data_IF_467006580888
#
_entry.id   IF_467006580888
#
_cell.length_a   1.000
_cell.length_b   1.000
_cell.length_c   1.000
_cell.angle_alpha   90.00
_cell.angle_beta   90.00
_cell.angle_gamma   90.00
#
_symmetry.space_group_name_H-M   'P 1'
#
loop_
_entity.id
_entity.type
_entity.pdbx_description
1 polymer ?
#
# COMPACT_ATOMS: atom_id res chain seq x y z
N UNK A 1 -11.32 -6.34 -2.70
CA UNK A 1 -12.13 -5.42 -3.26
C UNK A 1 -13.21 -5.50 -4.19
N UNK A 2 -13.34 -6.60 -4.86
CA UNK A 2 -14.34 -6.98 -5.62
C UNK A 2 -15.92 -7.52 -4.59
N UNK A 3 -15.81 -7.96 -3.37
CA UNK A 3 -16.35 -7.55 -2.64
C UNK A 3 -17.30 -7.04 -2.13
N UNK A 4 -16.61 -5.73 -1.78
CA UNK A 4 -17.28 -4.79 -1.67
C UNK A 4 -17.98 -4.15 -3.20
N UNK A 5 -18.19 -4.28 -4.72
CA UNK A 5 -18.72 -4.07 -5.40
C UNK A 5 -20.05 -4.40 -5.81
N UNK A 6 -19.64 -5.97 -5.40
CA UNK A 6 -20.96 -6.59 -5.61
C UNK A 6 -21.88 -6.56 -4.26
N UNK A 7 -21.46 -6.33 -2.85
CA UNK A 7 -22.53 -6.82 -1.74
C UNK A 7 -22.78 -4.96 -0.81
N UNK A 8 -23.75 -4.46 -1.10
CA UNK A 8 -23.93 -3.06 -0.55
C UNK A 8 -24.20 -3.15 0.79
N UNK A 9 -24.20 -4.20 1.54
CA UNK A 9 -24.25 -3.98 3.01
C UNK A 9 -22.29 -3.85 3.49
N UNK A 10 -21.52 -5.15 2.92
CA UNK A 10 -20.29 -4.65 3.08
C UNK A 10 -19.50 -3.64 2.77
N UNK A 11 -20.02 -2.27 1.44
CA UNK A 11 -19.84 -1.14 1.46
C UNK A 11 -19.92 -0.06 2.59
N UNK A 12 -20.96 -0.17 3.45
CA UNK A 12 -21.37 0.77 4.67
C UNK A 12 -20.44 0.40 5.50
N UNK A 13 -20.11 -0.91 6.34
CA UNK A 13 -19.23 -1.19 7.35
C UNK A 13 -18.05 -1.62 7.33
N UNK A 14 -17.12 -1.86 6.07
CA UNK A 14 -15.76 -2.13 5.73
C UNK A 14 -15.40 -0.88 4.96
N UNK A 15 -16.28 -0.27 4.58
CA UNK A 15 -16.04 1.62 3.93
C UNK A 15 -15.17 2.26 4.61
N UNK A 16 -15.74 2.25 6.39
CA UNK A 16 -14.58 3.37 7.58
C UNK A 16 -13.49 2.32 7.51
N UNK A 17 -13.62 1.22 7.54
CA UNK A 17 -12.45 -0.01 8.10
C UNK A 17 -10.44 -0.06 7.36
N UNK A 18 -11.36 0.07 5.61
CA UNK A 18 -11.12 0.37 4.56
C UNK A 18 -10.49 2.04 4.46
N UNK A 19 -11.01 2.63 4.97
CA UNK A 19 -10.18 4.11 5.03
C UNK A 19 -9.35 4.63 5.84
N UNK A 20 -9.74 4.23 6.88
CA UNK A 20 -8.54 4.08 8.22
C UNK A 20 -7.51 3.14 7.36
N UNK A 21 -7.84 1.83 7.18
CA UNK A 21 -6.49 0.61 7.11
C UNK A 21 -5.64 1.42 5.29
N UNK A 22 -6.31 2.63 4.70
CA UNK A 22 -5.51 3.25 3.60
C UNK A 22 -5.10 4.10 4.32
N UNK A 23 -5.22 5.20 5.26
CA UNK A 23 -4.83 6.22 5.87
C UNK A 23 -3.39 5.71 6.81
N UNK A 24 -3.81 4.47 7.40
CA UNK A 24 -2.67 4.21 8.49
C UNK A 24 -1.37 2.95 7.74
N UNK A 25 -1.75 2.84 6.41
CA UNK A 25 -0.92 2.30 5.63
C UNK A 25 0.09 3.07 4.48
N UNK A 26 -0.68 4.07 4.37
CA UNK A 26 0.16 5.78 3.99
C UNK A 26 1.40 5.76 5.01
N UNK A 27 0.31 6.56 6.17
CA UNK A 27 1.36 6.86 6.97
C UNK A 27 2.46 6.32 7.80
N UNK A 28 2.16 4.68 7.47
CA UNK A 28 3.32 4.04 8.22
C UNK A 28 4.47 3.44 7.31
N UNK A 29 4.14 3.40 5.90
CA UNK A 29 5.07 3.76 4.37
C UNK A 29 6.51 5.19 5.20
N UNK A 30 5.24 6.43 5.25
CA UNK A 30 6.66 7.29 5.89
C UNK A 30 7.31 7.07 6.79
N UNK A 31 6.74 6.46 7.74
CA UNK A 31 6.99 6.43 9.18
C UNK A 31 8.46 5.36 8.69
N UNK A 32 8.28 4.39 7.80
CA UNK A 32 9.25 3.11 7.72
C UNK A 32 10.16 3.98 7.02
N UNK A 33 9.86 4.87 5.64
CA UNK A 33 10.91 5.17 5.33
C UNK A 33 12.02 6.42 6.06
N UNK A 34 11.62 7.39 6.62
CA UNK A 34 12.57 7.90 7.46
C UNK A 34 12.86 7.05 8.17
N UNK A 35 12.77 6.26 9.14
CA UNK A 35 13.33 5.25 10.43
C UNK A 35 14.54 4.41 9.34
N UNK A 36 14.24 4.47 8.45
CA UNK A 36 15.19 3.27 7.45
C UNK A 36 16.18 4.41 7.02
N UNK A 37 15.78 5.17 6.65
CA UNK A 37 16.86 6.48 5.72
C UNK A 37 18.46 6.92 6.86
N UNK A 38 16.96 7.16 8.57
CA UNK A 38 18.12 7.66 9.52
C UNK A 38 18.91 6.16 9.85
N UNK A 39 18.30 5.42 9.77
CA UNK A 39 19.47 4.40 10.30
C UNK A 39 20.35 3.51 8.78
N UNK A 40 20.30 3.60 7.72
CA UNK A 40 20.91 3.57 6.68
C UNK A 40 21.88 4.30 6.33
N UNK A 41 21.97 5.76 7.19
CA UNK A 41 23.09 6.66 7.49
C UNK A 41 23.74 6.12 8.78
N UNK A 42 23.22 5.32 9.88
CA UNK A 42 23.96 5.09 10.76
C UNK A 42 24.70 4.16 10.59
N UNK A 43 24.46 3.01 9.73
CA UNK A 43 25.06 1.44 9.39
C UNK A 43 26.17 1.87 8.00
N UNK A 44 25.88 2.72 6.96
CA UNK A 44 26.93 3.48 6.63
C UNK A 44 27.60 3.56 7.05
N UNK A 45 28.08 4.00 7.82
CA UNK A 45 29.48 4.93 8.63
C UNK A 45 29.60 3.72 9.49
N UNK A 46 29.68 2.59 8.97
CA UNK A 46 30.56 1.30 9.60
C UNK A 46 31.17 1.03 8.58
N UNK A 47 32.84 0.67 9.01
CA UNK A 47 33.73 0.31 8.21
C UNK A 47 33.43 -0.99 7.33
N UNK A 48 32.88 -1.67 8.03
CA UNK A 48 32.61 -3.39 7.72
C UNK A 48 30.99 -3.63 6.91
N UNK A 49 30.43 -2.30 6.58
CA UNK A 49 28.72 -2.57 6.25
C UNK A 49 28.68 -3.25 5.34
N UNK A 50 27.70 -4.16 5.39
CA UNK A 50 26.92 -4.60 3.71
C UNK A 50 26.21 -3.58 2.63
N UNK A 51 26.80 -2.66 2.21
CA UNK A 51 26.93 -1.82 1.40
C UNK A 51 25.56 -2.47 1.00
N UNK A 52 25.74 -3.52 -0.10
CA UNK A 52 25.13 -3.59 -1.58
C UNK A 52 23.64 -4.07 -1.34
N UNK A 53 23.68 -4.38 -0.23
CA UNK A 53 22.48 -5.54 0.72
C UNK A 53 21.58 -4.91 1.05
N UNK A 54 22.10 -3.37 1.41
CA UNK A 54 21.41 -2.28 2.28
C UNK A 54 20.99 -1.49 1.34
N UNK A 55 21.66 -1.34 0.21
CA UNK A 55 21.36 -0.75 -0.72
C UNK A 55 20.10 -1.02 -2.01
N UNK A 56 20.21 -2.50 -1.70
CA UNK A 56 19.30 -3.17 -2.51
C UNK A 56 17.71 -3.75 -1.54
N UNK A 57 17.90 -3.59 -0.16
CA UNK A 57 16.93 -3.19 0.61
C UNK A 57 15.95 -1.87 0.25
N UNK A 58 16.71 -0.77 0.09
CA UNK A 58 16.04 0.61 0.55
C UNK A 58 15.57 0.64 -0.56
N UNK A 59 16.55 0.30 -2.12
CA UNK A 59 16.14 0.63 -3.33
C UNK A 59 14.28 0.16 -3.56
N UNK A 60 14.21 -1.37 -2.82
CA UNK A 60 12.54 -1.96 -2.92
C UNK A 60 11.86 -1.77 -2.13
N UNK A 61 12.24 -0.26 -0.95
CA UNK A 61 11.13 -0.03 -0.16
C UNK A 61 10.81 1.36 -0.85
N UNK A 62 11.61 1.92 -1.53
CA UNK A 62 11.46 2.91 -2.68
C UNK A 62 10.12 2.67 -3.60
N UNK A 63 10.40 1.69 -4.25
CA UNK A 63 9.42 1.45 -5.33
C UNK A 63 8.08 0.58 -4.60
N UNK A 64 8.04 0.59 -3.31
CA UNK A 64 6.67 0.50 -2.41
C UNK A 64 5.58 1.14 -2.83
N UNK A 65 5.81 2.71 -2.76
CA UNK A 65 5.07 4.02 -2.09
C UNK A 65 4.48 3.99 -3.51
N UNK A 66 4.65 3.93 -4.87
CA UNK A 66 3.82 4.28 -6.20
C UNK A 66 2.87 2.79 -5.68
N UNK A 67 2.76 2.03 -5.30
CA UNK A 67 1.92 0.59 -5.49
C UNK A 67 0.80 0.69 -4.04
N UNK A 68 1.44 1.72 -3.26
CA UNK A 68 0.63 1.78 -1.91
C UNK A 68 -0.48 2.68 -2.21
N UNK A 69 0.02 3.87 -3.00
CA UNK A 69 -0.46 4.80 -3.21
C UNK A 69 -2.15 4.51 -4.76
N UNK A 70 -1.36 3.38 -5.14
CA UNK A 70 -1.84 2.91 -6.53
C UNK A 70 -3.56 2.25 -5.67
N UNK A 71 -3.16 1.15 -4.41
CA UNK A 71 -4.04 0.68 -3.36
C UNK A 71 -4.75 2.26 -2.87
N UNK A 72 -4.79 3.18 -2.68
CA UNK A 72 -4.72 3.69 -1.68
C UNK A 72 -6.03 4.73 -2.19
N UNK A 73 -5.44 5.60 -3.13
CA UNK A 73 -6.33 6.59 -4.08
C UNK A 73 -7.30 6.45 -4.66
N UNK A 74 -7.60 5.18 -5.80
CA UNK A 74 -8.21 4.65 -5.80
C UNK A 74 -9.49 4.21 -4.79
N UNK A 75 -9.12 3.57 -3.72
CA UNK A 75 -10.02 3.34 -2.55
C UNK A 75 -10.40 4.41 -2.08
N UNK A 76 -10.20 5.71 -1.62
CA UNK A 76 -10.31 6.62 -1.06
C UNK A 76 -11.08 7.38 -2.08
N UNK A 77 -11.46 7.36 -3.36
CA UNK A 77 -12.24 8.24 -4.32
C UNK A 77 -13.07 7.23 -4.55
N UNK A 78 -13.48 5.40 -4.43
CA UNK A 78 -14.32 4.98 -4.72
C UNK A 78 -15.12 5.02 -3.11
N UNK A 79 -14.68 5.55 -1.84
CA UNK A 79 -15.55 5.66 -0.64
C UNK A 79 -16.40 7.11 -0.95
N UNK A 80 -15.71 7.94 -1.42
CA UNK A 80 -16.03 9.36 -1.60
C UNK A 80 -17.04 9.56 -2.75
N UNK A 81 -16.79 8.81 -3.92
CA UNK A 81 -18.00 8.44 -4.86
C UNK A 81 -19.45 7.27 -4.23
N UNK A 82 -19.10 6.63 -3.35
CA UNK A 82 -20.44 6.00 -2.82
C UNK A 82 -20.88 6.89 -1.39
N UNK A 83 -20.24 8.10 -0.81
CA UNK A 83 -20.89 8.71 -0.08
C UNK A 83 -21.61 9.65 -0.55
N UNK A 84 -21.20 10.41 -1.97
CA UNK A 84 -21.58 11.03 -2.53
C UNK A 84 -23.39 10.51 -3.60
N UNK A 85 -22.53 9.40 -3.86
CA UNK A 85 -23.86 8.89 -4.61
C UNK A 85 -25.28 8.51 -3.83
N UNK A 86 -24.72 8.14 -2.43
CA UNK A 86 -25.84 8.02 -1.34
C UNK A 86 -26.58 9.19 -1.21
N UNK A 87 -26.03 10.49 -1.32
CA UNK A 87 -26.54 11.94 -0.92
C UNK A 87 -27.15 12.41 -2.05
N UNK A 88 -27.45 11.68 -3.73
CA UNK A 88 -28.26 12.33 -4.84
C UNK A 88 -29.34 11.36 -4.83
N UNK A 89 -29.59 10.49 -3.75
CA UNK A 89 -30.70 9.55 -3.86
C UNK A 89 -30.85 8.90 -5.13
N UNK A 90 -32.30 8.85 -5.56
CA UNK A 90 -32.65 8.13 -7.23
C UNK A 90 -32.34 8.52 -8.37
N UNK A 91 -31.40 9.93 -8.38
CA UNK A 91 -30.64 10.26 -9.61
C UNK A 91 -29.36 9.98 -9.59
N UNK A 92 -28.84 8.89 -9.88
CA UNK A 92 -27.70 8.09 -9.86
C UNK A 92 -27.16 8.26 -11.54
N UNK A 93 -26.28 8.73 -11.69
CA UNK A 93 -25.72 8.85 -13.15
C UNK A 93 -25.55 7.36 -13.80
N UNK A 94 -25.49 6.82 -14.77
CA UNK A 94 -25.54 5.14 -14.94
C UNK A 94 -23.71 5.13 -15.10
N UNK A 95 -22.14 6.49 -15.35
CA UNK A 95 -21.41 6.08 -15.33
C UNK A 95 -20.30 5.63 -13.86
N UNK A 96 -21.72 5.97 -12.68
CA UNK A 96 -20.89 5.70 -10.99
C UNK A 96 -20.53 4.32 -11.42
N UNK A 97 -21.19 3.54 -11.51
CA UNK A 97 -21.22 2.04 -11.51
C UNK A 97 -19.99 1.69 -12.43
N UNK A 98 -19.67 2.21 -13.53
CA UNK A 98 -18.72 1.93 -14.20
C UNK A 98 -17.50 2.69 -13.61
N UNK A 99 -17.18 3.81 -13.15
CA UNK A 99 -16.24 4.36 -12.43
C UNK A 99 -16.08 3.36 -11.04
N UNK A 100 -16.83 2.80 -10.39
CA UNK A 100 -16.82 2.09 -9.02
C UNK A 100 -15.95 0.67 -9.41
N UNK A 101 -16.41 0.16 -10.59
CA UNK A 101 -16.01 -0.78 -10.40
C UNK A 101 -14.59 -1.05 -11.10
N UNK A 102 -14.08 0.27 -11.79
CA UNK A 102 -12.51 0.78 -12.29
C UNK A 102 -11.72 1.24 -11.22
N UNK A 103 -12.55 1.69 -10.08
CA UNK A 103 -11.27 1.78 -9.05
C UNK A 103 -11.35 0.90 -8.23
N UNK A 104 -12.22 0.14 -7.74
CA UNK A 104 -12.12 -1.16 -7.38
C UNK A 104 -11.27 -2.15 -7.77
N UNK A 105 -10.67 -2.13 -8.65
CA UNK A 105 -10.07 -2.55 -9.74
C UNK A 105 -8.61 -2.38 -9.74
N UNK A 106 -8.47 -1.03 -9.98
CA UNK A 106 -7.41 -0.29 -9.67
C UNK A 106 -7.03 -0.66 -7.71
N UNK A 107 -7.47 -0.01 -6.70
CA UNK A 107 -7.20 -1.05 -5.58
C UNK A 107 -7.05 -2.23 -5.25
N UNK A 108 -7.65 -3.40 -5.80
CA UNK A 108 -7.32 -4.44 -5.47
C UNK A 108 -5.50 -5.11 -6.31
N UNK A 109 -5.08 -4.20 -7.46
CA UNK A 109 -3.95 -3.80 -8.42
C UNK A 109 -2.93 -3.80 -7.62
N UNK A 110 -3.15 -2.74 -6.94
CA UNK A 110 -2.07 -1.84 -5.92
C UNK A 110 -1.81 -2.36 -4.74
N UNK A 111 -3.16 -3.01 -4.10
CA UNK A 111 -2.37 -4.70 -2.65
C UNK A 111 -1.95 -5.60 -3.32
N UNK A 112 -2.17 -6.40 -4.41
CA UNK A 112 -1.76 -7.30 -4.66
C UNK A 112 -0.19 -7.06 -4.49
N UNK A 113 0.41 -5.88 -5.42
CA UNK A 113 1.81 -5.36 -5.83
C UNK A 113 1.86 -4.93 -4.35
N UNK A 114 1.48 -4.31 -3.65
CA UNK A 114 2.13 -4.04 -2.19
C UNK A 114 2.36 -5.39 -1.66
N UNK A 115 1.92 -6.04 -1.42
CA UNK A 115 2.40 -7.44 -0.61
C UNK A 115 3.71 -8.09 -1.08
N UNK A 116 3.13 -8.27 -2.73
CA UNK A 116 4.54 -8.70 -3.04
C UNK A 116 6.04 -7.98 -3.19
N UNK A 117 5.85 -6.72 -3.19
CA UNK A 117 6.52 -5.79 -2.70
C UNK A 117 7.07 -6.15 -1.02
N UNK A 118 6.41 -5.84 -0.09
CA UNK A 118 6.34 -6.24 1.42
C UNK A 118 7.36 -7.27 1.46
N UNK A 119 6.92 -8.42 0.55
CA UNK A 119 7.59 -9.80 0.96
C UNK A 119 9.46 -9.69 0.20
N UNK A 120 9.03 -9.03 -0.82
CA UNK A 120 10.64 -8.71 -1.38
C UNK A 120 11.27 -7.47 -0.15
N UNK A 121 11.09 -7.08 0.43
CA UNK A 121 11.92 -6.02 1.11
C UNK A 121 12.35 -6.89 2.18
N UNK A 122 11.19 -7.68 2.85
CA UNK A 122 11.28 -8.14 3.82
C UNK A 122 12.79 -9.82 3.61
N UNK A 123 12.10 -10.52 2.25
CA UNK A 123 13.08 -11.50 2.04
C UNK A 123 14.91 -10.40 2.04
N UNK A 124 15.07 -9.51 1.19
CA UNK A 124 16.09 -8.31 0.91
C UNK A 124 16.49 -8.39 2.62
N UNK A 125 16.18 -8.02 3.53
CA UNK A 125 16.05 -7.43 4.64
C UNK A 125 16.97 -8.58 5.83
N UNK A 126 16.43 -9.94 5.83
CA UNK A 126 16.89 -10.69 6.09
C UNK A 126 18.05 -11.72 5.75
N UNK A 127 18.26 -11.74 3.97
CA UNK A 127 19.63 -12.02 3.83
C UNK A 127 20.66 -10.77 3.77
N UNK A 128 20.49 -9.20 3.88
CA UNK A 128 21.46 -8.33 4.90
C UNK A 128 21.83 -9.04 6.13
N UNK A 129 20.79 -9.31 7.12
CA UNK A 129 21.36 -10.06 8.45
C UNK A 129 21.97 -11.46 8.26
N UNK A 130 21.45 -12.30 7.71
CA UNK A 130 21.75 -13.96 7.59
C UNK A 130 23.12 -14.16 6.27
N UNK A 131 23.11 -13.33 5.37
CA UNK A 131 23.84 -14.19 4.43
C UNK A 131 25.56 -14.39 5.21
N UNK A 132 25.41 -14.23 6.12
CA UNK A 132 26.83 -14.27 6.63
C UNK A 132 27.04 -15.41 7.70
N UNK A 133 26.28 -16.00 8.06
CA UNK A 133 26.23 -17.37 8.73
C UNK A 133 26.76 -18.38 7.82
N UNK A 134 27.88 -19.34 8.31
CA UNK A 134 28.28 -20.07 7.62
C UNK A 134 27.83 -21.41 7.79
N UNK A 135 27.06 -21.91 6.80
CA UNK A 135 26.57 -22.99 6.51
C UNK A 135 27.28 -24.47 7.00
#
# INVERSE_FOLDING_TARGET
AFALTAVPRWRTRFGVLAALAALTSISSVFVAQESGEILEDRVLRQEDAPFELVLKHTSLADDLLPWVLLLSIPLLLLIGLAVWAKRRGAERPSWVNLAGWGLGALSVLGAGLSIVYVIRIGHAGSAAVWSDLPG
#
